data_IF_098438149912
#
_entry.id   IF_098438149912
#
_cell.length_a   1.000
_cell.length_b   1.000
_cell.length_c   1.000
_cell.angle_alpha   90.00
_cell.angle_beta   90.00
_cell.angle_gamma   90.00
#
_symmetry.space_group_name_H-M   'P 1'
#
loop_
_entity.id
_entity.type
_entity.pdbx_description
1 polymer ?
#
# COMPACT_ATOMS: atom_id res chain seq x y z
N UNK A 1 2.57 25.87 16.04
CA UNK A 1 2.48 25.49 14.40
C UNK A 1 1.79 24.38 14.26
N UNK A 2 0.74 24.16 14.06
CA UNK A 2 0.03 22.63 13.69
C UNK A 2 0.34 21.77 12.19
N UNK A 3 1.72 22.52 11.85
CA UNK A 3 2.37 21.76 10.77
C UNK A 3 3.05 20.30 11.29
N UNK A 4 2.67 19.46 11.24
CA UNK A 4 2.93 18.08 11.53
C UNK A 4 3.74 17.79 9.90
N UNK A 5 3.87 17.95 8.85
CA UNK A 5 4.75 17.98 7.60
C UNK A 5 6.05 17.24 8.36
N UNK A 6 6.72 18.66 8.94
CA UNK A 6 8.12 17.89 9.10
C UNK A 6 8.32 16.93 10.29
N UNK A 7 7.38 17.12 10.68
CA UNK A 7 7.21 15.47 11.78
C UNK A 7 7.09 14.38 11.17
N UNK A 8 6.43 14.11 10.29
CA UNK A 8 5.57 13.17 9.45
C UNK A 8 6.77 12.27 8.74
N UNK A 9 7.56 13.29 7.73
CA UNK A 9 8.14 13.24 7.16
C UNK A 9 9.98 12.94 7.17
N UNK A 10 10.43 13.28 8.49
CA UNK A 10 11.63 13.04 9.35
C UNK A 10 11.30 12.10 10.15
N UNK A 11 10.79 11.25 10.09
CA UNK A 11 10.37 10.23 11.14
C UNK A 11 10.60 10.20 12.76
N UNK A 12 9.94 12.12 12.89
CA UNK A 12 10.16 12.56 14.23
C UNK A 12 8.88 12.46 15.21
N UNK A 13 9.02 11.38 16.47
CA UNK A 13 7.53 10.69 16.77
C UNK A 13 7.27 11.18 17.59
N UNK A 14 8.17 12.08 18.38
CA UNK A 14 8.04 13.06 19.61
C UNK A 14 7.12 13.96 18.99
N UNK A 15 7.47 15.28 18.07
CA UNK A 15 6.94 15.75 17.31
C UNK A 15 5.17 15.83 17.09
N UNK A 16 5.24 14.32 16.65
CA UNK A 16 3.68 13.96 16.09
C UNK A 16 2.96 13.81 17.36
N UNK A 17 3.70 13.12 18.47
CA UNK A 17 2.53 12.70 19.50
C UNK A 17 2.66 14.14 20.69
N UNK A 18 3.29 15.16 20.31
CA UNK A 18 2.67 16.45 20.83
C UNK A 18 1.61 17.00 20.56
N UNK A 19 1.76 16.96 18.81
CA UNK A 19 0.66 17.69 18.16
C UNK A 19 -0.37 17.13 18.33
N UNK A 20 -0.59 15.61 18.24
CA UNK A 20 -1.61 15.12 18.05
C UNK A 20 -2.09 15.01 19.79
N UNK A 21 -1.65 15.13 20.99
CA UNK A 21 -2.05 15.52 22.16
C UNK A 21 -2.29 16.33 22.24
N UNK A 22 -2.31 18.32 21.77
CA UNK A 22 -2.89 18.97 21.41
C UNK A 22 -4.42 19.12 20.53
N UNK A 23 -4.35 18.67 19.48
CA UNK A 23 -5.28 17.89 18.54
C UNK A 23 -5.51 17.31 17.79
N UNK A 24 -6.47 16.13 17.82
CA UNK A 24 -6.75 14.94 17.10
C UNK A 24 -7.34 15.39 16.27
N UNK A 25 -7.91 16.52 15.81
CA UNK A 25 -8.47 16.72 14.31
C UNK A 25 -6.97 16.62 13.49
N UNK A 26 -6.08 16.38 14.06
CA UNK A 26 -4.41 17.05 12.90
C UNK A 26 -4.63 15.47 12.37
N UNK A 27 -4.90 14.02 13.27
CA UNK A 27 -4.54 13.16 12.52
C UNK A 27 -4.81 12.47 10.87
N UNK A 28 -6.21 13.30 10.45
CA UNK A 28 -6.54 13.01 9.25
C UNK A 28 -6.13 13.66 8.39
N UNK A 29 -6.50 14.91 8.73
CA UNK A 29 -5.87 16.57 8.14
C UNK A 29 -4.85 16.24 6.97
N UNK A 30 -5.77 16.91 6.13
CA UNK A 30 -4.77 16.96 4.72
C UNK A 30 -3.92 18.48 4.92
N UNK A 31 -2.63 17.86 4.17
CA UNK A 31 -2.13 19.30 4.34
C UNK A 31 -2.11 19.88 3.27
N UNK A 32 -2.13 21.53 3.25
CA UNK A 32 -3.20 22.32 2.50
C UNK A 32 -2.17 22.50 1.05
N UNK A 33 -0.40 22.07 1.17
CA UNK A 33 0.29 22.19 -0.14
C UNK A 33 0.47 21.06 -0.22
N UNK A 34 0.22 20.06 0.27
CA UNK A 34 0.62 18.42 -0.05
C UNK A 34 -0.57 17.60 -0.46
N UNK A 35 -1.83 18.15 -0.09
CA UNK A 35 -3.04 17.21 -0.18
C UNK A 35 -2.92 15.58 0.46
N UNK A 36 -2.36 15.73 0.99
CA UNK A 36 -2.08 14.37 1.69
C UNK A 36 -1.86 14.19 3.18
N UNK A 37 -2.43 13.30 3.90
CA UNK A 37 -2.12 13.29 5.41
C UNK A 37 -1.31 13.10 6.04
N UNK A 38 -0.89 12.63 7.31
CA UNK A 38 0.36 12.71 8.24
C UNK A 38 0.88 11.14 7.65
N UNK A 39 -0.13 9.97 7.53
CA UNK A 39 0.26 8.86 7.13
C UNK A 39 0.94 8.68 5.44
N UNK A 40 0.16 9.98 4.51
CA UNK A 40 0.57 9.12 3.81
C UNK A 40 2.02 10.21 3.17
N UNK A 41 1.99 11.08 3.82
CA UNK A 41 3.76 11.72 3.62
C UNK A 41 4.61 11.28 4.79
N UNK A 42 4.61 10.16 5.87
CA UNK A 42 4.84 9.17 6.29
C UNK A 42 5.53 7.65 5.19
N UNK A 43 4.46 7.62 5.04
CA UNK A 43 4.69 6.42 3.56
C UNK A 43 5.12 7.15 2.55
N UNK A 44 5.02 8.03 2.05
CA UNK A 44 5.78 8.52 1.07
C UNK A 44 7.51 8.24 1.34
N UNK A 45 7.70 9.06 2.50
CA UNK A 45 9.35 9.25 2.82
C UNK A 45 9.70 8.40 3.68
N UNK A 46 8.56 6.81 3.67
CA UNK A 46 9.75 5.91 4.28
C UNK A 46 9.57 6.19 5.77
N UNK A 47 9.24 7.25 6.43
CA UNK A 47 9.22 7.54 7.46
C UNK A 47 8.73 6.41 8.80
N UNK A 48 9.06 5.43 9.29
CA UNK A 48 8.81 3.82 9.99
C UNK A 48 8.06 4.06 10.95
N UNK A 49 8.41 4.79 11.89
CA UNK A 49 8.24 5.22 13.51
C UNK A 49 7.17 6.01 13.37
N UNK A 50 6.84 6.96 12.29
CA UNK A 50 6.20 8.16 12.34
C UNK A 50 4.46 7.02 11.40
N UNK A 51 5.39 6.49 10.75
CA UNK A 51 3.96 5.52 9.91
C UNK A 51 3.28 4.83 11.17
N UNK A 52 4.19 4.09 11.77
CA UNK A 52 3.52 2.75 12.86
C UNK A 52 2.82 3.60 13.81
N UNK A 53 3.75 4.87 14.48
CA UNK A 53 2.77 5.33 15.30
C UNK A 53 1.30 6.43 14.79
N UNK A 54 1.56 6.70 13.63
CA UNK A 54 0.07 7.06 13.43
C UNK A 54 -0.70 6.14 13.27
N UNK A 55 -0.88 5.35 12.53
CA UNK A 55 -1.80 3.41 12.91
C UNK A 55 -2.14 3.51 13.60
N UNK A 56 -0.86 3.39 14.92
CA UNK A 56 -1.66 3.00 16.24
C UNK A 56 -2.20 3.67 17.01
N UNK A 57 -2.85 5.18 16.60
CA UNK A 57 -3.36 6.13 17.08
C UNK A 57 -4.57 6.28 15.53
N UNK A 58 -5.17 5.36 15.08
CA UNK A 58 -5.93 5.17 14.09
C UNK A 58 -6.37 6.56 13.04
N UNK A 59 -5.18 6.35 12.58
CA UNK A 59 -4.88 7.01 11.21
C UNK A 59 -5.67 6.39 9.92
N UNK A 60 -6.64 7.19 9.11
CA UNK A 60 -7.56 6.69 8.16
C UNK A 60 -6.45 6.61 6.89
N UNK A 61 -6.67 5.32 6.61
CA UNK A 61 -5.67 4.23 5.71
C UNK A 61 -6.53 4.49 4.27
N UNK A 62 -7.36 4.98 4.03
CA UNK A 62 -8.35 5.22 2.65
C UNK A 62 -8.37 6.52 2.63
N UNK A 63 -7.84 7.18 3.00
CA UNK A 63 -7.84 8.76 2.76
C UNK A 63 -6.82 8.54 1.42
N UNK A 64 -7.05 9.47 0.34
CA UNK A 64 -6.63 9.54 -0.76
C UNK A 64 -5.84 10.61 -0.93
N UNK A 65 -4.89 11.07 -1.81
CA UNK A 65 -4.48 12.10 -2.00
C UNK A 65 -5.14 12.79 -3.63
N UNK A 66 -4.51 14.04 -4.31
CA UNK A 66 -5.44 13.96 -5.48
C UNK A 66 -5.03 13.29 -6.89
N UNK A 67 -4.12 12.38 -6.69
CA UNK A 67 -4.02 11.57 -7.55
C UNK A 67 -4.56 9.96 -7.35
N UNK A 68 -5.43 10.46 -6.17
CA UNK A 68 -6.20 8.73 -6.04
C UNK A 68 -5.32 8.59 -4.93
N UNK A 69 -4.10 8.48 -4.61
CA UNK A 69 -3.09 7.31 -3.94
C UNK A 69 -3.65 7.10 -2.53
N UNK A 70 -3.55 6.05 -2.24
CA UNK A 70 -3.26 5.73 -0.57
C UNK A 70 -2.15 6.01 0.05
N UNK A 71 -2.16 5.95 1.32
CA UNK A 71 -0.86 5.71 1.93
C UNK A 71 0.33 4.43 1.34
N UNK A 72 -0.98 3.34 1.00
CA UNK A 72 -0.17 2.10 0.37
C UNK A 72 0.20 2.28 -1.06
N UNK A 73 0.17 2.85 -1.91
CA UNK A 73 0.13 3.62 -3.17
C UNK A 73 1.03 3.86 -3.20
N UNK A 74 1.21 5.13 -2.31
CA UNK A 74 2.78 6.06 -1.66
C UNK A 74 3.96 4.94 -1.49
N UNK A 75 3.74 4.43 -0.13
CA UNK A 75 4.25 3.44 0.71
C UNK A 75 4.68 2.89 -0.36
N UNK A 76 4.32 2.07 -1.60
CA UNK A 76 4.92 1.15 -2.80
C UNK A 76 5.78 2.03 -4.06
N UNK A 77 5.57 3.09 -4.43
CA UNK A 77 5.77 4.33 -5.01
C UNK A 77 7.34 4.38 -4.68
N UNK A 78 7.52 4.58 -3.50
CA UNK A 78 8.84 4.81 -2.65
C UNK A 78 9.52 3.63 -2.71
N UNK A 79 9.10 2.11 -3.04
CA UNK A 79 9.83 0.31 -2.72
C UNK A 79 9.53 0.66 -1.19
N UNK A 80 9.10 1.46 0.02
CA UNK A 80 9.31 1.58 1.14
C UNK A 80 8.26 -0.11 1.74
N UNK A 81 9.44 -1.51 2.02
CA UNK A 81 8.69 -2.55 2.30
C UNK A 81 8.62 -2.81 3.27
N UNK A 82 9.04 -1.87 4.32
CA UNK A 82 8.88 -1.98 5.77
C UNK A 82 7.60 -1.49 6.25
N UNK A 83 7.40 -0.33 5.34
CA UNK A 83 6.03 0.62 5.55
C UNK A 83 5.13 0.27 4.80
N UNK A 84 4.60 -0.73 3.39
CA UNK A 84 4.20 -1.82 2.84
C UNK A 84 3.59 -2.91 4.15
N UNK A 85 4.76 -2.98 4.92
CA UNK A 85 4.08 -4.42 5.53
C UNK A 85 3.54 -3.87 6.67
N UNK A 86 4.07 -2.59 7.35
CA UNK A 86 3.27 -2.35 8.48
C UNK A 86 1.56 -2.08 8.06
N UNK A 87 1.08 -0.81 7.07
CA UNK A 87 0.06 -0.79 6.30
C UNK A 87 -0.82 -2.20 6.47
N UNK A 88 -0.20 -3.29 5.69
CA UNK A 88 -1.01 -4.53 5.60
C UNK A 88 -1.36 -5.20 6.07
N UNK A 89 -0.41 -5.70 7.56
CA UNK A 89 -0.70 -6.06 9.13
C UNK A 89 -1.79 -4.92 9.87
N UNK A 90 -1.56 -3.90 9.46
CA UNK A 90 -2.97 -2.91 10.16
C UNK A 90 -4.40 -3.56 9.44
N UNK A 91 -4.14 -3.69 8.73
CA UNK A 91 -5.14 -3.79 7.65
C UNK A 91 -5.97 -4.48 8.08
N UNK A 92 -4.73 -6.11 8.08
CA UNK A 92 -5.38 -7.72 8.45
C UNK A 92 -5.67 -8.22 9.81
N UNK A 93 -6.09 -6.89 10.63
CA UNK A 93 -6.44 -6.59 11.92
C UNK A 93 -7.77 -6.22 11.78
N UNK A 94 -8.53 -6.11 10.55
CA UNK A 94 -9.80 -5.64 10.44
C UNK A 94 -10.29 -4.54 10.07
N UNK A 95 -9.41 -3.87 9.75
CA UNK A 95 -9.75 -2.30 9.19
C UNK A 95 -10.39 -1.80 8.12
N UNK A 96 -9.59 -2.58 6.80
CA UNK A 96 -10.09 -2.95 5.77
C UNK A 96 -9.99 -3.56 4.37
N UNK A 97 -10.35 -4.56 3.79
CA UNK A 97 -10.66 -5.32 2.93
C UNK A 97 -10.10 -4.48 1.38
N UNK A 98 -10.83 -2.86 1.72
CA UNK A 98 -11.17 -2.44 0.49
C UNK A 98 -9.65 -1.54 -0.22
N UNK A 99 -8.34 -1.36 0.80
CA UNK A 99 -6.99 -0.74 1.21
C UNK A 99 -6.44 -1.08 -0.48
N UNK A 100 -6.68 -2.89 -0.21
CA UNK A 100 -5.00 -3.52 -1.15
C UNK A 100 -5.36 -3.22 -2.85
N UNK A 101 -6.63 -3.46 -2.92
CA UNK A 101 -7.14 -3.94 -4.08
C UNK A 101 -7.80 -2.20 -4.89
N UNK A 102 -7.91 -0.91 -3.54
CA UNK A 102 -8.06 0.29 -4.60
C UNK A 102 -7.20 0.59 -5.49
N UNK A 103 -8.06 0.89 -6.57
CA UNK A 103 -7.59 2.12 -7.57
C UNK A 103 -6.89 3.32 -7.26
N UNK A 104 -6.07 3.87 -7.77
CA UNK A 104 -5.75 4.97 -8.13
C UNK A 104 -6.61 5.70 -9.14
N UNK A 105 -6.20 7.22 -9.39
CA UNK A 105 -7.09 7.77 -10.81
C UNK A 105 -6.04 7.04 -12.03
N UNK A 106 -5.42 6.44 -12.02
CA UNK A 106 -4.78 5.70 -13.46
C UNK A 106 -5.20 4.87 -13.02
N UNK A 107 -5.98 4.31 -12.70
CA UNK A 107 -6.63 2.57 -12.44
C UNK A 107 -5.35 1.52 -11.89
N UNK A 108 -4.32 2.15 -11.40
CA UNK A 108 -3.34 1.06 -10.67
C UNK A 108 -3.90 0.67 -9.33
N UNK A 109 -3.79 -0.56 -8.83
CA UNK A 109 -3.91 -0.73 -7.75
C UNK A 109 -1.96 -1.28 -7.24
N UNK A 110 -2.10 -0.73 -6.19
CA UNK A 110 -0.27 -1.37 -5.17
C UNK A 110 0.20 -2.62 -5.71
N UNK A 111 -0.35 -3.42 -6.09
CA UNK A 111 0.30 -4.67 -6.72
C UNK A 111 0.59 -4.30 -8.09
N UNK A 112 -0.40 -3.45 -8.89
CA UNK A 112 -0.03 -3.23 -10.32
C UNK A 112 1.24 -2.48 -10.24
N UNK A 113 1.51 -1.32 -9.47
CA UNK A 113 2.50 -0.49 -9.47
C UNK A 113 3.69 -0.98 -9.09
N UNK A 114 3.92 -2.38 -7.98
CA UNK A 114 4.89 -2.88 -7.69
C UNK A 114 5.47 -4.24 -8.53
N UNK A 115 4.52 -4.35 -9.42
CA UNK A 115 4.52 -5.11 -10.63
C UNK A 115 4.97 -4.48 -12.14
N UNK A 116 4.85 -3.31 -12.24
CA UNK A 116 5.43 -2.55 -13.09
C UNK A 116 6.49 -1.91 -12.78
N UNK A 117 6.74 -1.71 -11.58
CA UNK A 117 8.08 -0.95 -11.11
C UNK A 117 9.47 -1.99 -10.44
N UNK A 118 8.60 -3.91 -10.65
CA UNK A 118 10.07 -4.44 -10.60
C UNK A 118 10.35 -4.80 -9.21
N UNK A 119 9.34 -4.19 -8.30
CA UNK A 119 9.45 -4.23 -6.93
C UNK A 119 9.14 -5.80 -6.29
N UNK A 120 9.82 -6.59 -6.25
CA UNK A 120 9.69 -7.96 -5.69
C UNK A 120 9.17 -8.05 -4.60
N UNK A 121 9.86 -7.31 -3.53
CA UNK A 121 9.36 -7.71 -2.25
C UNK A 121 8.17 -7.02 -1.92
N UNK A 122 7.65 -5.94 -2.43
CA UNK A 122 6.44 -5.38 -2.52
C UNK A 122 5.27 -6.36 -2.86
N UNK A 123 5.82 -6.62 -4.19
CA UNK A 123 4.66 -7.83 -4.37
C UNK A 123 4.61 -9.28 -3.55
N UNK A 124 5.55 -9.35 -3.38
CA UNK A 124 5.38 -11.06 -2.09
C UNK A 124 4.79 -10.35 -0.70
N UNK A 125 4.84 -9.33 -0.27
CA UNK A 125 3.80 -8.10 0.80
C UNK A 125 2.55 -8.53 0.83
N UNK A 126 2.22 -7.62 -1.05
CA UNK A 126 0.67 -7.54 -1.30
C UNK A 126 -0.08 -8.85 -1.70
N UNK A 127 0.84 -10.02 -1.83
CA UNK A 127 -0.05 -11.00 -2.38
C UNK A 127 0.10 -12.16 -1.11
N UNK A 128 1.09 -12.43 -0.25
CA UNK A 128 0.82 -13.44 0.82
C UNK A 128 0.46 -12.52 2.28
N UNK A 129 0.21 -11.33 2.83
CA UNK A 129 -0.19 -10.30 3.47
C UNK A 129 -1.53 -9.43 3.59
N UNK A 130 -1.32 -9.22 1.89
CA UNK A 130 -2.12 -7.98 1.42
C UNK A 130 -3.44 -8.88 0.69
N UNK A 131 -3.46 -10.26 0.73
CA UNK A 131 -4.28 -11.04 -0.21
C UNK A 131 -4.92 -10.34 -1.48
N UNK A 132 -3.30 -9.36 -2.17
CA UNK A 132 -3.97 -8.86 -3.26
C UNK A 132 -4.52 -9.64 -4.60
N UNK A 133 -5.26 -9.10 -5.03
CA UNK A 133 -5.88 -10.04 -6.35
C UNK A 133 -5.16 -9.54 -7.50
N UNK A 134 -3.81 -10.50 -8.16
CA UNK A 134 -3.04 -10.27 -9.33
C UNK A 134 -4.37 -10.37 -10.37
N UNK A 135 -5.61 -10.96 -10.65
CA UNK A 135 -6.10 -11.11 -11.75
C UNK A 135 -6.80 -9.37 -12.04
N UNK A 136 -6.95 -8.63 -11.16
CA UNK A 136 -7.14 -7.04 -11.25
C UNK A 136 -6.16 -6.43 -12.04
N UNK A 137 -6.55 -6.08 -13.15
CA UNK A 137 -6.25 -5.48 -14.03
C UNK A 137 -6.40 -3.80 -14.13
N UNK A 138 -5.48 -3.02 -14.79
CA UNK A 138 -5.68 -1.73 -14.91
C UNK A 138 -7.01 -1.20 -15.12
N UNK A 139 -7.47 -0.35 -14.46
CA UNK A 139 -8.83 0.67 -14.73
C UNK A 139 -8.72 1.05 -15.78
N UNK A 140 -7.66 1.08 -16.48
CA UNK A 140 -7.73 1.43 -18.11
C UNK A 140 -7.09 0.94 -19.66
N UNK A 141 -7.74 1.06 -20.48
CA UNK A 141 -6.52 0.62 -21.54
C UNK A 141 -5.31 0.53 -21.21
N UNK A 142 -4.75 -0.15 -21.76
CA UNK A 142 -4.50 -1.48 -21.88
C UNK A 142 -5.23 -2.00 -20.67
N UNK A 143 -6.00 -2.57 -20.56
CA UNK A 143 -6.55 -3.79 -19.25
C UNK A 143 -5.35 -4.57 -18.72
N UNK A 144 -4.46 -4.61 -18.70
CA UNK A 144 -2.82 -5.07 -18.12
C UNK A 144 -3.16 -5.80 -16.55
N UNK A 145 -3.00 -6.79 -16.70
CA UNK A 145 -2.55 -7.53 -15.09
C UNK A 145 -1.51 -7.03 -14.55
N UNK A 146 -0.99 -7.22 -13.57
CA UNK A 146 -0.19 -7.49 -12.59
C UNK A 146 1.20 -8.05 -13.66
N UNK A 147 0.60 -9.45 -13.99
CA UNK A 147 1.77 -10.35 -14.94
C UNK A 147 1.84 -9.54 -16.21
N UNK A 148 1.19 -8.83 -16.61
CA UNK A 148 1.30 -8.76 -17.74
C UNK A 148 2.26 -6.95 -18.33
N UNK A 149 2.09 -6.69 -16.90
CA UNK A 149 3.25 -5.24 -16.75
C UNK A 149 4.29 -5.62 -16.41
N UNK A 150 4.71 -6.83 -15.77
CA UNK A 150 5.83 -7.24 -15.25
C UNK A 150 6.51 -8.26 -16.46
N UNK A 151 5.91 -8.78 -17.08
CA UNK A 151 6.39 -8.85 -18.42
C UNK A 151 6.54 -7.98 -19.73
N UNK A 152 6.09 -6.92 -19.85
CA UNK A 152 6.78 -5.87 -20.58
C UNK A 152 7.80 -5.24 -19.78
N UNK A 153 8.20 -4.85 -18.49
CA UNK A 153 9.05 -4.67 -17.79
C UNK A 153 10.58 -5.86 -17.88
N UNK A 154 10.03 -7.00 -18.54
CA UNK A 154 11.06 -7.85 -18.28
C UNK A 154 11.47 -8.41 -16.36
N UNK A 155 11.10 -8.12 -15.48
CA UNK A 155 11.33 -8.16 -14.32
C UNK A 155 10.57 -9.50 -13.95
N UNK A 156 11.54 -10.68 -14.40
CA UNK A 156 12.10 -12.00 -14.22
C UNK A 156 11.58 -12.94 -12.79
N UNK A 157 12.12 -11.54 -11.72
CA UNK A 157 11.80 -12.09 -10.58
C UNK A 157 10.19 -11.86 -9.93
N UNK A 158 9.48 -11.31 -10.45
CA UNK A 158 8.33 -10.78 -10.36
C UNK A 158 6.98 -11.69 -11.12
N UNK A 159 8.04 -11.86 -12.38
CA UNK A 159 7.31 -12.72 -13.17
C UNK A 159 7.40 -14.50 -12.28
N UNK A 160 8.40 -14.82 -11.56
CA UNK A 160 8.40 -16.10 -11.11
C UNK A 160 7.59 -15.69 -9.57
N UNK A 161 7.51 -14.77 -9.22
CA UNK A 161 6.94 -14.69 -7.95
C UNK A 161 5.33 -14.76 -8.09
N UNK A 162 4.58 -14.27 -9.38
CA UNK A 162 3.37 -14.07 -9.80
C UNK A 162 2.52 -15.44 -10.03
N UNK A 163 3.56 -16.31 -10.85
CA UNK A 163 3.52 -17.71 -11.21
C UNK A 163 3.60 -18.25 -10.51
N UNK A 164 4.45 -18.36 -9.57
CA UNK A 164 4.70 -19.62 -8.15
C UNK A 164 3.47 -19.26 -7.37
N UNK A 165 3.29 -18.30 -6.88
CA UNK A 165 1.95 -17.92 -6.38
C UNK A 165 0.40 -18.11 -6.74
N UNK A 166 0.20 -18.25 -7.87
CA UNK A 166 -0.77 -19.07 -8.94
C UNK A 166 -0.60 -19.89 -8.96
N UNK A 167 0.33 -20.92 -9.12
CA UNK A 167 0.40 -22.00 -9.19
C UNK A 167 0.02 -23.04 -7.80
N UNK A 168 0.66 -22.01 -7.11
CA UNK A 168 -0.22 -22.59 -5.53
C UNK A 168 -1.45 -22.36 -4.87
N UNK A 169 -1.77 -21.23 -4.96
CA UNK A 169 -3.59 -21.10 -5.22
C UNK A 169 -4.55 -21.82 -6.30
N UNK A 170 -4.11 -22.45 -7.19
CA UNK A 170 -4.78 -23.55 -8.29
C UNK A 170 -4.87 -24.72 -7.54
N UNK A 171 -3.19 -25.25 -7.05
CA UNK A 171 -3.62 -26.48 -6.18
C UNK A 171 -4.34 -26.68 -5.01
N UNK A 172 -4.29 -25.59 -4.38
CA UNK A 172 -4.98 -25.43 -2.99
C UNK A 172 -6.20 -26.01 -3.21
N UNK A 173 -7.29 -24.90 -4.71
CA UNK A 173 -8.33 -25.06 -5.27
C UNK A 173 -9.25 -26.56 -5.65
N UNK A 174 -7.98 -27.28 -6.22
CA UNK A 174 -8.27 -28.53 -6.73
C UNK A 174 -8.32 -29.72 -5.54
N UNK A 175 -7.14 -29.75 -4.53
CA UNK A 175 -7.50 -30.42 -3.33
C UNK A 175 -8.66 -30.32 -2.28
N UNK A 176 -9.00 -29.37 -2.51
CA UNK A 176 -10.31 -28.90 -1.80
C UNK A 176 -11.84 -29.08 -2.00
N UNK A 177 -11.72 -30.09 -3.34
CA UNK A 177 -13.28 -30.36 -3.88
C UNK A 177 -13.20 -31.94 -3.71
N UNK A 178 -13.57 -32.58 -2.50
CA UNK A 178 -14.11 -33.67 -2.18
C UNK A 178 -14.68 -33.85 -4.00
N UNK A 179 -14.21 -35.62 -4.11
CA UNK A 179 -15.64 -36.26 -5.37
C UNK A 179 -16.78 -36.09 -5.68
N UNK A 180 -16.91 -35.32 -7.06
CA UNK A 180 -18.24 -35.42 -7.66
C UNK A 180 -18.83 -36.88 -7.72
#
# INVERSE_FOLDING_TARGET
MDDWFPAASSDDVSTLQELLARDLELLNRVHPQYERTALQLAAAWGARRATAFLLDHGADVLVTDSDGNTALHLAVGANGVAIVRLLLKHCASGISLSLVDKRNRDGYTALLLASTQGYRACVSLLLELGDANPALALGRPPYSTALDLALRGQHQDVIACLREWNLRHRERKQMTMPGA
#
